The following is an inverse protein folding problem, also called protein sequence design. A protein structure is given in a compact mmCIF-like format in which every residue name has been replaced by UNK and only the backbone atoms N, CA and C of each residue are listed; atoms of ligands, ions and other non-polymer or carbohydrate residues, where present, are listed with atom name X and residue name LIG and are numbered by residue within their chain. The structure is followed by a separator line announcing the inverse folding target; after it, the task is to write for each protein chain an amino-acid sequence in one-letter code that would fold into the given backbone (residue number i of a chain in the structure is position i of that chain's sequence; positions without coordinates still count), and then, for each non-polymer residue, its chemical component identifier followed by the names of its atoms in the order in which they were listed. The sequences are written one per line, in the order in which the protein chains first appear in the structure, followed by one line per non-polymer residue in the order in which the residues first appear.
data_IF_181259492332
#
_entry.id   IF_181259492332
#
_cell.length_a   1.000
_cell.length_b   1.000
_cell.length_c   1.000
_cell.angle_alpha   90.00
_cell.angle_beta   90.00
_cell.angle_gamma   90.00
#
_symmetry.space_group_name_H-M   'P 1'
#
loop_
_entity.id
_entity.type
_entity.pdbx_description
1 polymer ?
#
# COMPACT_ATOMS: atom_id res chain seq x y z
N UNK A 1 -12.69 -25.85 -22.36
CA UNK A 1 -11.61 -26.53 -20.81
C UNK A 1 -10.12 -26.46 -20.36
N UNK A 2 -9.66 -24.81 -20.95
CA UNK A 2 -8.36 -24.04 -20.39
C UNK A 2 -8.85 -23.50 -19.22
N UNK A 3 -10.03 -22.71 -18.91
CA UNK A 3 -9.97 -22.03 -18.28
C UNK A 3 -10.41 -22.44 -16.77
N UNK A 4 -10.81 -23.52 -16.56
CA UNK A 4 -11.01 -24.61 -15.29
C UNK A 4 -9.38 -24.89 -14.90
N UNK A 5 -8.60 -25.15 -15.58
CA UNK A 5 -7.14 -25.92 -15.75
C UNK A 5 -6.60 -24.71 -14.89
N UNK A 6 -6.49 -23.36 -15.45
CA UNK A 6 -5.76 -22.14 -15.11
C UNK A 6 -6.31 -21.56 -13.82
N UNK A 7 -7.12 -21.64 -13.68
CA UNK A 7 -8.13 -21.20 -12.30
C UNK A 7 -7.48 -21.97 -11.26
N UNK A 8 -7.60 -23.62 -11.43
CA UNK A 8 -6.72 -24.28 -10.34
C UNK A 8 -5.33 -24.39 -10.39
N UNK A 9 -4.79 -23.98 -11.38
CA UNK A 9 -3.36 -23.90 -11.43
C UNK A 9 -3.25 -22.84 -10.65
N UNK A 10 -3.99 -21.38 -10.93
CA UNK A 10 -3.86 -20.38 -9.85
C UNK A 10 -4.08 -20.16 -8.52
N UNK A 11 -5.16 -20.97 -8.08
CA UNK A 11 -5.40 -21.13 -7.08
C UNK A 11 -4.26 -22.06 -6.37
N UNK A 12 -4.08 -23.12 -6.67
CA UNK A 12 -2.75 -24.07 -6.09
C UNK A 12 -1.53 -23.14 -5.67
N UNK A 13 -1.09 -22.48 -6.61
CA UNK A 13 -0.05 -21.71 -7.06
C UNK A 13 -0.01 -20.72 -5.36
N UNK A 14 -1.06 -19.98 -5.45
CA UNK A 14 -1.74 -18.99 -4.61
C UNK A 14 -1.50 -19.39 -3.40
N UNK A 15 -2.51 -20.72 -3.37
CA UNK A 15 -2.08 -21.07 -1.65
C UNK A 15 -0.96 -21.57 -1.59
N UNK A 16 -0.03 -22.04 -2.16
CA UNK A 16 1.36 -22.79 -1.89
C UNK A 16 2.23 -21.70 -1.23
N UNK A 17 2.03 -20.72 -2.13
CA UNK A 17 3.42 -19.63 -1.71
C UNK A 17 2.75 -18.90 -0.94
N UNK A 18 1.26 -18.88 -0.19
CA UNK A 18 0.92 -18.10 1.01
C UNK A 18 0.65 -19.50 2.10
N UNK A 19 0.78 -20.47 2.11
CA UNK A 19 0.75 -21.62 3.06
C UNK A 19 2.45 -21.61 3.64
N UNK A 20 2.98 -21.66 2.80
CA UNK A 20 4.55 -22.06 2.88
C UNK A 20 5.57 -21.47 3.91
N UNK A 21 4.94 -19.73 3.39
CA UNK A 21 5.72 -18.80 4.98
C UNK A 21 5.12 -19.20 6.20
N UNK A 22 3.70 -19.47 5.80
CA UNK A 22 3.26 -19.67 7.49
C UNK A 22 3.67 -21.17 8.48
N UNK A 23 4.00 -22.54 7.51
CA UNK A 23 4.02 -23.37 7.89
C UNK A 23 5.71 -23.62 7.83
N UNK A 24 6.43 -22.62 7.35
CA UNK A 24 8.52 -22.98 6.98
C UNK A 24 8.14 -22.29 8.56
N UNK A 25 7.97 -20.75 8.46
CA UNK A 25 7.96 -19.77 9.69
C UNK A 25 7.30 -20.25 10.93
N UNK A 26 7.08 -21.61 11.16
CA UNK A 26 7.10 -21.83 12.69
C UNK A 26 7.92 -22.06 14.08
N UNK A 27 9.35 -22.33 13.67
CA UNK A 27 9.89 -21.64 14.57
C UNK A 27 9.70 -20.43 15.13
N UNK A 28 9.47 -20.07 16.61
CA UNK A 28 10.21 -19.30 17.47
C UNK A 28 11.24 -18.37 17.08
N UNK A 29 11.33 -17.23 16.02
CA UNK A 29 12.78 -16.59 15.91
C UNK A 29 12.85 -15.86 17.49
N UNK A 30 13.93 -16.51 18.05
CA UNK A 30 14.57 -16.15 19.25
C UNK A 30 15.36 -15.09 19.16
N UNK A 31 15.86 -14.37 17.97
CA UNK A 31 16.63 -13.51 17.35
C UNK A 31 15.63 -12.12 17.19
N UNK A 32 15.62 -11.25 18.18
CA UNK A 32 14.77 -9.90 18.16
C UNK A 32 15.09 -8.97 16.92
N UNK A 33 15.81 -9.27 15.91
CA UNK A 33 16.84 -8.55 14.89
C UNK A 33 15.38 -9.51 13.46
N UNK A 34 15.67 -10.29 13.26
CA UNK A 34 14.18 -11.15 12.33
C UNK A 34 13.04 -10.62 12.54
N UNK A 35 12.80 -10.55 13.86
CA UNK A 35 10.92 -10.49 14.00
C UNK A 35 11.09 -8.36 13.98
N UNK A 36 11.98 -7.48 14.53
CA UNK A 36 11.93 -6.29 13.98
C UNK A 36 11.82 -6.17 12.70
N UNK A 37 13.24 -7.19 11.74
CA UNK A 37 13.14 -6.46 9.92
C UNK A 37 11.95 -6.83 9.80
N UNK A 38 10.72 -8.13 10.33
CA UNK A 38 9.71 -8.70 9.28
C UNK A 38 8.46 -7.69 9.58
N UNK A 39 8.37 -7.20 10.96
CA UNK A 39 7.63 -6.32 11.42
C UNK A 39 7.96 -4.92 10.28
N UNK A 40 9.07 -4.58 10.38
CA UNK A 40 9.53 -3.31 9.94
C UNK A 40 9.17 -3.10 7.92
N UNK A 41 9.31 -4.42 7.25
CA UNK A 41 9.21 -4.65 5.73
C UNK A 41 8.14 -4.34 5.12
N UNK A 42 6.83 -4.67 5.83
CA UNK A 42 5.45 -4.23 5.42
C UNK A 42 5.25 -3.28 5.45
N UNK A 43 6.03 -2.22 6.58
CA UNK A 43 5.36 -0.72 6.28
C UNK A 43 6.50 -0.13 5.76
N UNK A 44 7.84 -0.35 5.31
CA UNK A 44 8.81 0.12 3.99
C UNK A 44 7.91 -0.16 3.03
N UNK A 45 7.54 -1.43 2.16
CA UNK A 45 6.94 -1.75 1.46
C UNK A 45 5.81 -1.06 0.87
N UNK A 46 5.17 -0.71 1.91
CA UNK A 46 3.39 0.19 1.42
C UNK A 46 3.97 1.64 1.62
N UNK A 47 5.11 2.11 2.14
CA UNK A 47 5.33 2.99 1.83
C UNK A 47 6.25 3.74 0.67
N UNK A 48 7.21 2.38 0.45
CA UNK A 48 7.96 2.30 -1.36
C UNK A 48 7.00 2.34 -2.26
N UNK A 49 5.37 1.99 -2.20
CA UNK A 49 4.59 1.71 -3.37
C UNK A 49 3.86 2.94 -3.06
N UNK A 50 4.02 3.81 -1.87
CA UNK A 50 2.61 4.77 -2.15
C UNK A 50 3.08 5.80 -2.14
N UNK A 51 4.68 6.41 -1.89
CA UNK A 51 4.97 7.65 -2.04
C UNK A 51 5.38 8.12 -3.55
N UNK A 52 5.91 6.91 -4.02
CA UNK A 52 5.84 7.49 -6.11
C UNK A 52 4.72 7.42 -6.62
N UNK A 53 3.86 6.55 -6.35
CA UNK A 53 2.54 6.45 -7.03
C UNK A 53 1.43 7.51 -6.79
N UNK A 54 1.82 7.97 -5.37
CA UNK A 54 0.62 9.44 -4.98
C UNK A 54 1.42 11.19 -6.39
N UNK A 55 2.81 10.99 -5.90
CA UNK A 55 3.72 11.97 -7.11
C UNK A 55 3.43 11.58 -8.22
N UNK A 56 3.22 10.75 -8.96
CA UNK A 56 3.00 10.74 -10.35
C UNK A 56 1.61 10.17 -10.82
N UNK A 57 0.63 10.33 -10.06
CA UNK A 57 -0.71 10.29 -10.31
C UNK A 57 -1.46 11.27 -10.54
N UNK A 58 -1.08 12.93 -10.64
CA UNK A 58 -1.63 13.71 -11.32
C UNK A 58 -1.00 14.69 -12.12
N UNK A 59 0.49 13.89 -12.32
CA UNK A 59 0.91 14.62 -13.82
C UNK A 59 1.66 15.88 -13.38
N UNK A 60 1.26 16.85 -12.65
CA UNK A 60 2.32 17.94 -12.19
C UNK A 60 2.15 17.94 -10.75
N UNK A 61 3.94 17.84 -9.78
CA UNK A 61 4.48 17.41 -9.08
C UNK A 61 3.71 18.36 -7.74
N UNK A 62 3.44 20.05 -8.29
CA UNK A 62 2.92 20.35 -7.52
C UNK A 62 1.80 20.60 -6.50
N UNK A 63 0.56 19.54 -8.08
CA UNK A 63 -0.33 19.47 -7.15
C UNK A 63 -0.79 18.24 -6.46
N UNK A 64 0.45 17.06 -6.94
CA UNK A 64 0.48 16.34 -5.76
C UNK A 64 1.18 16.60 -4.37
N UNK A 65 2.07 17.64 -4.72
CA UNK A 65 2.56 18.20 -3.37
C UNK A 65 1.32 18.52 -2.04
N UNK A 66 0.58 18.99 -2.55
CA UNK A 66 -0.70 19.76 -2.18
C UNK A 66 -1.63 18.80 -1.91
N UNK A 67 -1.76 17.62 -2.30
CA UNK A 67 -2.71 16.53 -2.06
C UNK A 67 -2.15 15.96 -0.67
N UNK A 68 -0.80 15.07 -1.32
CA UNK A 68 -0.16 14.89 -0.28
C UNK A 68 -0.28 15.31 1.06
N UNK A 69 0.15 16.98 1.11
CA UNK A 69 0.21 17.45 2.48
C UNK A 69 -1.53 17.85 3.07
N UNK A 70 -2.05 17.52 2.27
CA UNK A 70 -3.60 17.82 2.81
C UNK A 70 -3.91 16.44 3.78
N UNK A 71 -3.37 15.18 2.71
CA UNK A 71 -3.90 14.24 3.05
C UNK A 71 -3.20 13.44 4.54
N UNK A 72 -2.30 14.18 5.02
CA UNK A 72 -0.97 13.95 5.85
C UNK A 72 -1.77 14.80 7.15
N UNK A 73 -2.15 16.20 7.02
CA UNK A 73 -2.52 16.99 7.85
C UNK A 73 -4.38 16.42 8.51
N UNK A 74 -4.88 15.77 7.29
CA UNK A 74 -6.24 14.96 7.92
C UNK A 74 -5.83 13.74 9.00
N UNK A 75 -5.12 13.17 8.03
CA UNK A 75 -4.24 11.61 8.68
C UNK A 75 -4.16 11.51 10.13
N UNK A 76 -3.55 12.86 10.76
CA UNK A 76 -3.23 12.96 11.53
C UNK A 76 -4.03 13.47 12.96
N UNK A 77 -5.23 14.03 11.88
CA UNK A 77 -6.69 13.95 13.11
C UNK A 77 -7.48 12.78 13.51
N UNK A 78 -7.35 11.31 12.86
CA UNK A 78 -7.48 9.98 12.90
C UNK A 78 -9.21 10.07 12.43
N UNK A 79 -8.73 10.88 11.11
CA UNK A 79 -10.42 10.81 10.45
C UNK A 79 -10.34 9.54 9.79
N UNK A 80 -11.43 8.50 9.03
CA UNK A 80 -11.74 8.13 8.69
C UNK A 80 -11.18 7.90 7.47
N UNK A 81 -9.97 6.72 6.60
CA UNK A 81 -9.49 6.69 5.52
C UNK A 81 -10.66 6.99 4.33
N UNK A 82 -11.63 6.98 4.16
CA UNK A 82 -12.59 7.48 3.22
C UNK A 82 -12.55 9.27 3.06
N UNK A 83 -12.66 9.73 4.43
CA UNK A 83 -12.41 11.32 4.57
C UNK A 83 -11.03 11.66 3.87
N UNK A 84 -10.07 11.03 4.26
CA UNK A 84 -9.13 11.06 4.10
C UNK A 84 -8.76 11.26 2.34
N UNK A 85 -9.39 10.10 2.08
CA UNK A 85 -9.25 9.81 0.81
C UNK A 85 -9.92 10.86 -0.36
N UNK A 86 -10.75 11.36 -0.18
CA UNK A 86 -12.04 12.25 -0.66
C UNK A 86 -11.50 13.79 -0.44
N UNK A 87 -11.10 14.05 0.33
CA UNK A 87 -10.43 15.21 0.92
C UNK A 87 -9.23 15.83 0.27
N UNK A 88 -8.46 14.59 0.06
CA UNK A 88 -6.99 14.27 -0.59
C UNK A 88 -7.25 14.53 -2.58
N UNK A 89 -8.35 13.63 -2.88
CA UNK A 89 -8.42 13.64 -4.18
C UNK A 89 -9.51 15.53 -4.86
N UNK A 90 -9.88 15.39 -3.44
CA UNK A 90 -11.07 16.90 -4.07
C UNK A 90 -9.61 17.86 -4.01
N UNK A 91 -9.08 17.98 -3.23
CA UNK A 91 -7.66 19.01 -2.91
C UNK A 91 -6.92 19.26 -4.23
N UNK A 92 -6.27 17.74 -4.75
CA UNK A 92 -5.35 17.60 -5.89
C UNK A 92 -6.52 17.78 -7.42
N UNK A 93 -7.66 17.34 -6.90
CA UNK A 93 -8.95 18.39 -8.29
C UNK A 93 -8.97 19.97 -8.57
N UNK A 94 -8.92 20.29 -7.21
CA UNK A 94 -9.31 22.06 -6.82
C UNK A 94 -7.97 22.34 -7.67
N UNK A 95 -6.25 22.02 -7.29
CA UNK A 95 -5.31 22.80 -7.69
C UNK A 95 -4.83 22.48 -8.74
N UNK A 96 -4.98 21.04 -9.74
CA UNK A 96 -4.89 20.89 -10.75
C UNK A 96 -5.93 21.72 -11.87
N UNK A 97 -7.01 22.45 -11.46
CA UNK A 97 -7.97 22.78 -12.18
C UNK A 97 -6.65 24.54 -12.06
N UNK A 98 -6.45 24.85 -11.24
CA UNK A 98 -5.75 26.36 -10.96
C UNK A 98 -4.69 26.40 -11.77
N UNK A 99 -4.44 25.35 -12.28
CA UNK A 99 -2.63 24.93 -12.91
C UNK A 99 -2.72 24.55 -14.42
#
# INVERSE_FOLDING_TARGET
MSLILYIAIMAGVTYLIRVVPFTVFRKKIQNHFLQSFLYYIPYAVLSAMTIPAIFYSTGNVITAAVGTVVAVLLAYWNLPLIVVALAASAAALVTGFFV
#
